data_IF_018857270700
#
_entry.id   IF_018857270700
#
_cell.length_a   1.000
_cell.length_b   1.000
_cell.length_c   1.000
_cell.angle_alpha   90.00
_cell.angle_beta   90.00
_cell.angle_gamma   90.00
#
_symmetry.space_group_name_H-M   'P 1'
#
loop_
_entity.id
_entity.type
_entity.pdbx_description
1 polymer ?
#
# COMPACT_ATOMS: atom_id res chain seq x y z
N UNK A 1 1.65 24.16 1.84
CA UNK A 1 0.81 23.94 2.91
C UNK A 1 -0.07 23.04 3.55
N UNK A 2 -0.26 22.21 2.69
CA UNK A 2 -1.61 21.21 3.15
C UNK A 2 -1.03 19.99 4.16
N UNK A 3 0.56 19.86 3.98
CA UNK A 3 0.86 18.83 5.32
C UNK A 3 0.13 19.49 6.41
N UNK A 4 0.48 20.66 6.33
CA UNK A 4 0.41 21.90 8.23
C UNK A 4 -0.84 21.64 8.19
N UNK A 5 -1.52 21.97 7.50
CA UNK A 5 -3.35 22.06 7.77
C UNK A 5 -3.65 20.30 7.77
N UNK A 6 -3.30 18.96 7.47
CA UNK A 6 -3.32 18.27 8.27
C UNK A 6 -2.91 17.37 9.85
N UNK A 7 -1.90 17.93 9.76
CA UNK A 7 -0.85 17.53 11.13
C UNK A 7 -1.87 18.97 12.30
N UNK A 8 -2.00 20.21 12.17
CA UNK A 8 -2.80 20.87 12.86
C UNK A 8 -3.98 20.34 12.52
N UNK A 9 -5.01 20.54 11.93
CA UNK A 9 -6.33 20.35 12.33
C UNK A 9 -7.01 18.63 12.47
N UNK A 10 -5.91 18.38 11.90
CA UNK A 10 -6.54 16.36 11.68
C UNK A 10 -7.37 16.46 10.72
N UNK A 11 -7.69 17.59 10.09
CA UNK A 11 -8.84 17.15 9.05
C UNK A 11 -8.46 16.63 7.59
N UNK A 12 -9.01 16.03 6.69
CA UNK A 12 -8.52 15.29 5.41
C UNK A 12 -8.90 16.35 4.39
N UNK A 13 -8.05 17.20 3.79
CA UNK A 13 -7.94 17.67 3.32
C UNK A 13 -8.75 17.85 1.88
N UNK A 14 -8.47 16.37 0.99
CA UNK A 14 -9.50 15.45 0.32
C UNK A 14 -9.76 13.97 0.45
N UNK A 15 -10.78 13.29 -0.41
CA UNK A 15 -10.55 12.13 -0.18
C UNK A 15 -10.88 11.40 -1.76
N UNK A 16 -10.74 9.98 -1.88
CA UNK A 16 -11.39 9.10 -3.12
C UNK A 16 -12.74 9.90 -3.39
N UNK A 17 -13.75 9.84 -4.00
CA UNK A 17 -15.19 9.46 -3.67
C UNK A 17 -15.69 8.37 -4.75
N UNK A 18 -16.26 7.68 -3.38
CA UNK A 18 -16.38 6.46 -3.44
C UNK A 18 -17.58 6.43 -4.91
N UNK A 19 -17.42 4.77 -5.19
CA UNK A 19 -18.21 4.98 -6.49
C UNK A 19 -19.75 4.32 -6.38
N UNK A 20 -20.31 3.94 -6.80
CA UNK A 20 -22.25 3.79 -6.51
C UNK A 20 -21.74 2.32 -6.37
N UNK A 21 -22.20 1.72 -4.99
CA UNK A 21 -22.10 0.11 -5.04
C UNK A 21 -20.78 -0.58 -4.42
N UNK A 22 -19.80 0.89 -4.67
CA UNK A 22 -18.74 0.09 -3.77
C UNK A 22 -18.37 -0.26 -2.25
N UNK A 23 -18.01 -1.27 -1.51
CA UNK A 23 -17.82 -2.03 -0.70
C UNK A 23 -16.86 -1.20 0.79
N UNK A 24 -17.39 -1.06 1.93
CA UNK A 24 -16.69 -0.32 2.65
C UNK A 24 -15.62 -1.06 3.07
N UNK A 25 -14.15 -0.48 2.18
CA UNK A 25 -13.09 -1.31 2.30
C UNK A 25 -12.06 -0.89 3.14
N UNK A 26 -11.06 -1.74 3.62
CA UNK A 26 -10.11 -1.31 4.73
C UNK A 26 -8.57 -1.43 3.55
N UNK A 27 -7.68 -0.66 3.33
CA UNK A 27 -6.36 -0.85 2.55
C UNK A 27 -5.19 -1.21 4.22
N UNK A 28 -4.67 -2.07 3.44
CA UNK A 28 -2.81 -2.29 4.36
C UNK A 28 -2.26 -2.04 3.51
N UNK A 29 -1.59 -1.35 4.18
CA UNK A 29 -0.30 -1.22 3.45
C UNK A 29 1.03 -1.93 3.75
N UNK A 30 1.76 -3.14 3.45
CA UNK A 30 2.85 -3.73 4.31
C UNK A 30 3.94 -3.48 3.66
N UNK A 31 4.72 -2.82 4.63
CA UNK A 31 6.39 -2.44 4.01
C UNK A 31 7.79 -3.37 4.82
N UNK A 32 8.39 -3.70 4.28
CA UNK A 32 9.57 -3.84 4.96
C UNK A 32 10.78 -2.68 5.35
N UNK A 33 11.15 -2.42 6.25
CA UNK A 33 12.57 -1.50 6.31
C UNK A 33 13.66 -1.74 6.96
N UNK A 34 15.02 -1.44 7.19
CA UNK A 34 15.88 -2.05 7.51
C UNK A 34 16.29 -1.11 8.77
N UNK A 35 17.30 -1.31 9.41
CA UNK A 35 17.61 -0.58 10.90
C UNK A 35 18.82 0.04 10.49
N UNK A 36 19.37 1.26 11.50
CA UNK A 36 20.22 2.09 11.29
C UNK A 36 21.47 1.27 11.32
N UNK A 37 21.33 0.41 11.84
CA UNK A 37 23.05 -0.45 12.13
C UNK A 37 23.08 -1.48 11.06
N UNK A 38 22.34 -1.11 10.10
CA UNK A 38 22.28 -1.70 8.50
C UNK A 38 22.50 -3.23 8.62
N UNK A 39 22.36 -4.03 9.88
CA UNK A 39 21.86 -5.64 9.75
C UNK A 39 20.77 -5.64 8.99
N UNK A 40 20.83 -6.91 8.14
CA UNK A 40 19.32 -7.59 7.69
C UNK A 40 18.36 -7.73 8.34
N UNK A 41 18.56 -6.64 9.42
CA UNK A 41 17.00 -6.86 10.35
C UNK A 41 15.88 -6.27 9.96
N UNK A 42 15.01 -6.60 8.64
CA UNK A 42 13.90 -6.22 8.23
C UNK A 42 12.70 -6.53 9.36
N UNK A 43 12.42 -4.69 9.68
CA UNK A 43 10.92 -4.62 10.20
C UNK A 43 10.26 -4.57 9.40
N UNK A 44 8.65 -4.55 9.86
CA UNK A 44 7.59 -5.07 9.33
C UNK A 44 6.77 -3.74 9.85
N UNK A 45 6.29 -2.66 8.96
CA UNK A 45 5.58 -1.80 9.21
C UNK A 45 3.99 -1.95 8.36
N UNK A 46 2.87 -2.02 8.92
CA UNK A 46 1.77 -2.10 8.48
C UNK A 46 1.18 -0.57 9.15
N UNK A 47 0.71 -0.15 7.34
CA UNK A 47 -0.29 1.10 7.72
C UNK A 47 -1.70 0.57 7.11
N UNK A 48 -2.68 0.82 8.24
CA UNK A 48 -4.30 0.57 7.95
C UNK A 48 -5.01 2.18 7.12
N UNK A 49 -5.29 2.11 5.91
CA UNK A 49 -6.15 3.56 5.65
C UNK A 49 -7.57 2.59 5.48
N UNK A 50 -8.53 3.96 6.26
CA UNK A 50 -10.05 3.28 6.03
C UNK A 50 -10.25 4.45 4.94
N UNK A 51 -11.66 4.21 4.19
CA UNK A 51 -12.19 4.65 3.00
C UNK A 51 -12.60 6.09 3.03
N UNK A 52 -12.52 7.04 4.15
CA UNK A 52 -12.29 8.06 4.68
C UNK A 52 -11.00 8.70 4.34
N UNK A 53 -9.93 7.94 4.14
CA UNK A 53 -8.72 8.62 4.14
C UNK A 53 -7.88 8.44 5.83
N UNK A 54 -8.37 8.66 6.95
CA UNK A 54 -7.70 7.78 7.85
C UNK A 54 -6.79 7.00 8.16
N UNK A 55 -5.37 7.50 8.27
CA UNK A 55 -4.04 6.33 8.76
C UNK A 55 -3.93 5.90 9.90
N UNK A 56 -3.80 4.69 10.09
CA UNK A 56 -3.38 3.89 11.33
C UNK A 56 -2.04 3.51 11.31
N UNK A 57 -0.68 2.92 11.89
CA UNK A 57 0.19 2.76 12.07
C UNK A 57 0.24 1.86 12.60
N UNK A 58 0.90 0.52 12.81
CA UNK A 58 0.97 -0.34 13.21
C UNK A 58 2.01 -1.01 13.14
N UNK A 59 3.36 -1.10 13.71
CA UNK A 59 4.51 -1.70 14.28
C UNK A 59 4.37 -3.28 14.10
N UNK A 60 4.48 -3.86 12.94
CA UNK A 60 4.88 -5.38 13.56
C UNK A 60 6.28 -5.78 13.40
N UNK A 61 6.26 -7.10 13.19
CA UNK A 61 7.38 -7.47 14.65
C UNK A 61 8.44 -7.90 13.42
N UNK A 62 9.75 -8.23 14.01
CA UNK A 62 11.11 -8.66 13.06
C UNK A 62 10.47 -9.59 11.96
N UNK A 63 11.08 -9.04 10.51
CA UNK A 63 10.65 -9.85 9.75
C UNK A 63 12.20 -10.80 8.98
N UNK A 64 11.74 -11.81 8.74
CA UNK A 64 12.94 -12.70 8.12
C UNK A 64 13.11 -12.39 6.70
N UNK A 65 14.45 -13.06 6.66
CA UNK A 65 15.15 -12.93 5.27
C UNK A 65 15.17 -14.69 4.66
N UNK A 66 15.08 -14.90 3.53
CA UNK A 66 15.91 -15.95 2.60
C UNK A 66 17.10 -16.14 3.43
N UNK A 67 17.75 -16.96 3.01
CA UNK A 67 19.20 -17.15 2.81
C UNK A 67 20.12 -16.60 1.67
N UNK A 68 19.43 -16.16 0.63
CA UNK A 68 19.95 -15.53 -0.23
C UNK A 68 19.20 -13.77 -0.19
N UNK A 69 19.08 -13.59 0.88
CA UNK A 69 18.87 -12.29 1.22
C UNK A 69 17.71 -11.32 0.61
N UNK A 70 17.05 -11.42 -0.20
CA UNK A 70 16.45 -10.76 -1.65
C UNK A 70 14.89 -10.27 -0.87
N UNK A 71 14.46 -11.53 -0.74
CA UNK A 71 12.77 -11.13 -0.15
C UNK A 71 12.60 -11.10 1.24
N UNK A 72 12.24 -10.25 1.89
CA UNK A 72 11.57 -10.28 3.38
C UNK A 72 10.28 -10.47 3.45
N UNK A 73 10.19 -11.17 4.64
CA UNK A 73 8.68 -12.40 4.72
C UNK A 73 8.59 -12.36 6.27
N UNK A 74 7.56 -12.57 6.62
CA UNK A 74 6.78 -12.42 7.95
C UNK A 74 6.61 -14.10 8.28
N UNK A 75 6.83 -14.13 9.66
CA UNK A 75 5.68 -15.80 10.20
C UNK A 75 4.41 -15.81 10.21
N UNK A 76 3.88 -16.96 9.61
CA UNK A 76 2.55 -16.88 10.27
C UNK A 76 1.83 -15.79 11.00
N UNK A 77 2.59 -16.52 12.22
CA UNK A 77 1.65 -15.71 13.94
C UNK A 77 2.30 -14.66 13.27
N UNK A 78 3.61 -13.82 12.68
CA UNK A 78 3.25 -12.23 12.66
C UNK A 78 2.27 -11.76 11.66
N UNK A 79 2.04 -12.47 11.00
CA UNK A 79 1.28 -12.02 10.03
C UNK A 79 -0.39 -11.95 10.61
N UNK A 80 -0.60 -12.18 11.19
CA UNK A 80 -2.27 -12.70 11.56
C UNK A 80 -2.19 -11.59 12.88
N UNK A 81 -1.18 -11.53 13.63
CA UNK A 81 -1.44 -10.47 14.76
C UNK A 81 -1.07 -8.99 14.04
N UNK A 82 -0.85 -9.17 12.67
CA UNK A 82 -0.54 -7.34 12.11
C UNK A 82 -2.06 -7.15 11.59
N UNK A 83 -2.45 -8.06 10.51
CA UNK A 83 -3.65 -7.86 10.13
C UNK A 83 -4.67 -8.10 11.27
N UNK A 84 -4.78 -8.43 12.62
CA UNK A 84 -5.82 -8.59 13.30
C UNK A 84 -5.72 -7.26 14.03
N UNK A 85 -4.50 -6.85 14.46
CA UNK A 85 -4.30 -5.44 14.98
C UNK A 85 -4.65 -4.44 14.27
N UNK A 86 -4.96 -4.25 12.72
CA UNK A 86 -5.36 -3.59 12.03
C UNK A 86 -6.99 -3.65 12.01
N UNK A 87 -7.32 -4.75 11.88
CA UNK A 87 -8.65 -4.88 11.79
C UNK A 87 -9.62 -4.60 13.22
N UNK A 88 -8.91 -4.79 14.52
CA UNK A 88 -9.12 -4.12 15.98
C UNK A 88 -9.46 -2.23 15.30
N UNK A 89 -8.48 -1.72 15.05
CA UNK A 89 -8.52 -0.64 15.03
C UNK A 89 -9.45 -0.12 13.85
N UNK A 90 -9.60 -0.78 12.79
CA UNK A 90 -10.86 -0.49 12.07
C UNK A 90 -12.07 -0.53 12.81
N UNK A 91 -12.66 -1.10 13.40
CA UNK A 91 -13.49 -2.03 14.12
C UNK A 91 -13.64 -0.66 15.63
N UNK A 92 -12.63 -0.21 16.37
CA UNK A 92 -12.65 0.34 17.42
C UNK A 92 -13.24 1.96 17.41
N UNK A 93 -12.86 1.92 15.79
CA UNK A 93 -13.49 3.46 14.94
C UNK A 93 -13.96 3.44 14.45
N UNK A 94 -15.05 2.45 13.52
CA UNK A 94 -15.92 2.09 12.88
C UNK A 94 -17.42 1.70 13.39
N UNK A 95 -16.76 0.87 14.31
CA UNK A 95 -17.72 0.09 15.31
C UNK A 95 -18.48 -1.34 14.85
N UNK A 96 -18.17 -1.55 13.11
CA UNK A 96 -18.16 -2.46 12.22
C UNK A 96 -17.01 -3.03 11.67
N UNK A 97 -16.67 -4.60 11.06
CA UNK A 97 -16.02 -4.74 10.38
C UNK A 97 -15.88 -3.97 9.23
N UNK A 98 -15.21 -4.12 8.45
CA UNK A 98 -14.95 -4.10 6.66
C UNK A 98 -15.18 -4.95 5.87
N UNK A 99 -16.56 -5.04 4.85
CA UNK A 99 -16.86 -5.62 4.34
C UNK A 99 -15.61 -5.97 2.93
N UNK A 100 -14.75 -5.45 2.99
CA UNK A 100 -13.63 -5.72 1.76
C UNK A 100 -12.32 -5.38 2.34
N UNK A 101 -10.85 -5.92 2.48
CA UNK A 101 -9.89 -5.62 2.84
C UNK A 101 -9.24 -6.11 1.84
N UNK A 102 -8.06 -5.17 1.33
CA UNK A 102 -7.18 -4.86 0.55
C UNK A 102 -5.79 -4.55 1.21
N UNK A 103 -4.57 -5.82 0.86
CA UNK A 103 -3.48 -5.86 1.77
C UNK A 103 -2.55 -5.91 0.31
N UNK A 104 -1.61 -4.51 0.35
CA UNK A 104 -0.94 -4.40 -0.66
C UNK A 104 0.69 -4.46 0.41
N UNK A 105 1.77 -5.18 -0.65
CA UNK A 105 2.73 -5.61 0.30
C UNK A 105 3.84 -5.17 -0.67
N UNK A 106 4.68 -4.36 -0.34
CA UNK A 106 6.14 -3.98 -1.35
C UNK A 106 6.92 -5.66 -1.53
N UNK A 107 6.88 -6.98 -0.72
CA UNK A 107 7.53 -8.13 -1.36
C UNK A 107 6.39 -9.48 -1.58
N UNK A 108 6.90 -10.42 -2.27
CA UNK A 108 5.90 -10.96 -2.71
C UNK A 108 5.40 -12.21 -1.15
N UNK A 109 4.32 -12.57 -1.35
CA UNK A 109 3.49 -13.41 -0.36
C UNK A 109 4.13 -14.80 -0.33
N UNK A 110 4.53 -15.39 0.73
CA UNK A 110 4.55 -16.65 0.81
C UNK A 110 3.48 -17.43 1.59
N UNK A 111 3.45 -18.95 1.13
CA UNK A 111 2.03 -19.33 1.45
C UNK A 111 1.69 -19.30 3.60
N UNK A 112 2.99 -19.68 4.11
CA UNK A 112 2.49 -19.45 5.72
C UNK A 112 2.28 -17.76 6.07
N UNK A 113 2.33 -16.99 5.36
CA UNK A 113 2.17 -15.45 5.40
C UNK A 113 0.93 -15.01 4.79
N UNK A 114 0.23 -15.62 3.75
CA UNK A 114 -0.96 -15.98 3.30
C UNK A 114 -2.10 -16.33 4.01
N UNK A 115 -1.57 -17.66 4.97
CA UNK A 115 -2.71 -18.33 5.68
C UNK A 115 -2.61 -17.51 7.04
N UNK A 116 -1.39 -16.91 7.43
CA UNK A 116 -1.95 -15.81 8.88
C UNK A 116 -3.02 -14.88 8.48
N UNK A 117 -2.65 -14.27 7.60
CA UNK A 117 -3.33 -13.32 6.48
C UNK A 117 -5.15 -13.48 6.27
N UNK A 118 -5.14 -14.87 5.88
CA UNK A 118 -6.54 -15.47 5.49
C UNK A 118 -7.12 -15.70 6.85
N UNK A 119 -6.32 -16.05 7.81
CA UNK A 119 -6.89 -16.64 8.82
C UNK A 119 -7.31 -15.61 9.92
N UNK A 120 -6.81 -14.35 10.05
CA UNK A 120 -7.28 -12.99 10.40
C UNK A 120 -8.35 -12.60 9.82
N UNK A 121 -8.36 -12.50 8.99
CA UNK A 121 -9.71 -12.12 8.14
C UNK A 121 -10.98 -12.74 7.79
N UNK A 122 -10.86 -14.46 8.07
CA UNK A 122 -11.58 -14.98 8.24
C UNK A 122 -12.81 -14.96 9.45
N UNK A 123 -12.08 -14.95 10.52
CA UNK A 123 -11.86 -14.41 12.49
C UNK A 123 -12.36 -13.02 12.39
N UNK A 124 -12.56 -11.77 11.71
CA UNK A 124 -13.29 -11.02 11.21
C UNK A 124 -14.33 -10.58 10.68
N UNK A 125 -14.86 -11.80 9.44
CA UNK A 125 -15.89 -11.91 9.23
C UNK A 125 -15.88 -11.02 8.07
N UNK A 126 -14.69 -11.12 7.23
CA UNK A 126 -14.48 -10.11 6.30
C UNK A 126 -15.19 -11.40 4.80
N UNK A 127 -15.97 -10.53 4.62
CA UNK A 127 -16.23 -11.34 2.96
C UNK A 127 -15.56 -11.38 1.85
N UNK A 128 -14.74 -10.13 1.99
CA UNK A 128 -13.81 -9.85 0.63
C UNK A 128 -12.50 -9.69 1.04
N UNK A 129 -11.66 -10.00 0.22
CA UNK A 129 -9.93 -10.27 0.61
C UNK A 129 -9.19 -10.42 -0.60
N UNK A 130 -8.46 -8.86 -1.16
CA UNK A 130 -7.30 -8.83 -2.10
C UNK A 130 -5.93 -8.86 -1.51
N UNK A 131 -5.12 -9.57 -1.86
CA UNK A 131 -3.84 -10.17 -1.30
C UNK A 131 -2.57 -9.71 -3.01
N UNK A 132 -2.53 -8.19 -2.33
CA UNK A 132 -1.38 -7.77 -3.79
C UNK A 132 -0.41 -7.67 -3.40
N UNK A 133 0.44 -8.26 -3.93
CA UNK A 133 2.16 -7.89 -4.43
C UNK A 133 2.26 -6.70 -5.23
N UNK A 134 2.87 -5.46 -4.77
CA UNK A 134 3.07 -4.79 -5.55
C UNK A 134 4.53 -4.26 -6.13
N UNK A 135 5.06 -5.08 -7.17
CA UNK A 135 6.54 -4.55 -7.68
C UNK A 135 6.59 -3.30 -8.21
N UNK A 136 7.44 -2.54 -7.30
CA UNK A 136 7.51 -1.16 -7.77
C UNK A 136 8.47 -0.99 -9.18
N UNK A 137 9.71 -2.42 -9.35
CA UNK A 137 10.33 -2.35 -10.84
C UNK A 137 10.08 -3.41 -11.08
N UNK A 138 9.49 -3.17 -12.80
CA UNK A 138 9.41 -4.15 -13.69
C UNK A 138 9.99 -3.92 -15.24
N UNK A 139 10.88 -4.26 -15.30
CA UNK A 139 11.62 -4.10 -16.95
C UNK A 139 11.05 -4.07 -18.13
N UNK A 140 9.79 -4.93 -17.64
CA UNK A 140 8.70 -4.73 -19.36
C UNK A 140 8.44 -3.16 -19.18
N UNK A 141 8.40 -2.88 -20.49
CA UNK A 141 7.92 -1.91 -20.93
C UNK A 141 6.87 -1.49 -22.36
N UNK A 142 5.77 -0.95 -22.29
CA UNK A 142 5.37 -0.70 -23.11
C UNK A 142 5.16 0.97 -23.75
N UNK A 143 5.09 0.93 -25.15
CA UNK A 143 5.58 2.10 -26.12
C UNK A 143 4.50 2.37 -27.32
N UNK A 144 4.35 3.56 -26.88
CA UNK A 144 3.34 4.02 -27.43
C UNK A 144 3.40 4.86 -28.79
N UNK A 145 2.87 4.85 -29.68
CA UNK A 145 3.32 5.63 -31.17
C UNK A 145 3.29 7.06 -30.76
N UNK A 146 4.52 7.94 -31.08
CA UNK A 146 4.71 8.92 -31.23
C UNK A 146 5.75 9.36 -30.10
N UNK A 147 5.98 10.91 -29.72
CA UNK A 147 7.00 11.50 -28.88
C UNK A 147 6.86 11.12 -27.83
N UNK A 148 5.92 10.86 -27.24
CA UNK A 148 5.44 11.26 -25.60
C UNK A 148 5.12 9.60 -25.00
N UNK A 149 5.94 9.18 -23.67
CA UNK A 149 5.52 8.13 -23.61
C UNK A 149 4.13 7.59 -23.11
N UNK A 150 3.81 6.26 -22.81
CA UNK A 150 2.16 5.92 -22.51
C UNK A 150 1.63 6.49 -21.33
N UNK A 151 0.54 6.99 -21.20
CA UNK A 151 -0.20 7.72 -20.88
C UNK A 151 -0.59 7.36 -19.10
N UNK A 152 -0.35 8.01 -18.55
CA UNK A 152 -0.81 7.85 -17.02
C UNK A 152 -2.03 7.31 -16.73
N UNK A 153 -1.93 6.23 -16.26
CA UNK A 153 -3.20 5.14 -16.19
C UNK A 153 -3.11 4.10 -17.17
N UNK A 154 -2.57 3.87 -17.95
CA UNK A 154 -2.29 2.93 -19.06
C UNK A 154 -2.43 1.65 -18.24
N UNK A 155 -2.96 0.72 -18.25
CA UNK A 155 -2.85 -1.05 -17.54
C UNK A 155 -2.95 -1.95 -18.40
N UNK A 156 -2.49 -2.97 -18.66
CA UNK A 156 -2.18 -3.90 -19.36
C UNK A 156 -2.27 -5.06 -18.45
N UNK A 157 -2.95 -6.22 -18.85
CA UNK A 157 -3.09 -7.22 -18.41
C UNK A 157 -2.00 -8.28 -18.43
N UNK A 158 -1.62 -9.23 -17.99
CA UNK A 158 -0.30 -10.15 -18.58
C UNK A 158 -0.29 -11.27 -17.34
N UNK A 159 -1.09 -12.38 -17.78
CA UNK A 159 -1.40 -13.32 -17.19
C UNK A 159 -2.25 -13.89 -15.73
N UNK A 160 -2.74 -12.64 -15.46
CA UNK A 160 -3.21 -12.59 -14.34
C UNK A 160 -2.73 -11.08 -12.85
N UNK A 161 -1.71 -11.10 -13.90
CA UNK A 161 -0.99 -9.86 -13.13
C UNK A 161 -1.04 -8.53 -13.90
N UNK A 162 -1.05 -7.67 -13.29
CA UNK A 162 -1.57 -6.27 -13.99
C UNK A 162 -0.23 -5.12 -14.04
N UNK A 163 -0.12 -4.72 -15.16
CA UNK A 163 0.81 -3.84 -15.53
C UNK A 163 0.62 -2.38 -15.38
N UNK A 164 0.77 -1.64 -14.57
CA UNK A 164 0.14 -0.33 -14.33
C UNK A 164 0.96 0.74 -14.37
N UNK A 165 0.87 1.78 -15.06
CA UNK A 165 1.10 2.86 -15.47
C UNK A 165 0.85 4.28 -14.61
N UNK A 166 1.35 3.98 -13.18
CA UNK A 166 0.94 5.23 -12.37
C UNK A 166 1.81 6.83 -13.34
N UNK A 167 2.71 6.60 -13.83
CA UNK A 167 3.78 7.80 -13.79
C UNK A 167 3.35 7.79 -15.80
N UNK A 168 3.52 8.97 -16.25
CA UNK A 168 3.15 9.20 -17.71
C UNK A 168 2.61 10.04 -18.11
N UNK A 169 2.56 10.28 -19.70
CA UNK A 169 2.28 11.38 -20.21
C UNK A 169 0.72 11.80 -19.34
N UNK A 170 0.76 12.87 -19.45
CA UNK A 170 -0.70 13.82 -18.97
C UNK A 170 -1.06 14.33 -19.73
N UNK A 171 -1.91 14.48 -20.03
CA UNK A 171 -3.12 15.19 -21.28
C UNK A 171 -2.94 16.98 -21.08
N UNK A 172 -3.12 17.02 -19.88
CA UNK A 172 -3.36 17.98 -19.26
C UNK A 172 -2.11 19.08 -19.18
N UNK A 173 -1.04 18.85 -18.62
CA UNK A 173 0.15 19.01 -19.22
C UNK A 173 1.14 19.30 -20.49
N UNK A 174 0.12 18.73 -21.58
CA UNK A 174 0.78 18.32 -22.92
C UNK A 174 2.10 17.31 -23.13
N UNK A 175 2.70 16.81 -21.53
CA UNK A 175 3.57 16.69 -21.35
C UNK A 175 3.65 15.13 -20.40
N UNK A 176 5.26 14.93 -20.70
CA UNK A 176 5.51 14.03 -18.97
C UNK A 176 6.23 14.20 -18.25
N UNK A 177 5.70 15.10 -17.43
CA UNK A 177 6.64 15.91 -15.95
C UNK A 177 7.78 14.94 -15.62
N UNK A 178 8.32 13.70 -16.03
CA UNK A 178 9.41 13.12 -15.43
C UNK A 178 10.53 12.98 -16.20
N UNK A 179 12.04 12.79 -15.94
CA UNK A 179 13.45 12.75 -16.21
C UNK A 179 13.77 11.77 -17.16
N UNK A 180 13.14 10.08 -16.14
CA UNK A 180 13.27 8.88 -17.14
C UNK A 180 12.06 8.39 -17.66
N UNK A 181 12.04 7.56 -18.70
CA UNK A 181 11.13 6.53 -19.19
C UNK A 181 10.23 6.02 -17.73
N UNK A 182 8.67 5.88 -18.04
CA UNK A 182 8.17 5.84 -16.81
C UNK A 182 8.36 4.43 -16.82
N UNK A 183 8.46 3.97 -15.37
CA UNK A 183 8.60 2.64 -14.97
C UNK A 183 6.93 2.38 -14.38
N UNK A 184 6.53 0.98 -14.78
CA UNK A 184 5.09 0.83 -14.43
C UNK A 184 5.30 0.06 -13.24
N UNK A 185 4.18 0.04 -12.32
CA UNK A 185 4.09 -0.91 -11.07
C UNK A 185 3.89 -2.31 -11.86
N UNK A 186 3.97 -3.62 -11.44
CA UNK A 186 3.44 -4.76 -11.76
C UNK A 186 2.68 -5.19 -10.28
N UNK A 187 1.61 -5.25 -10.80
CA UNK A 187 0.72 -5.83 -9.73
C UNK A 187 0.38 -7.00 -9.77
N UNK A 188 0.77 -7.98 -8.61
CA UNK A 188 0.90 -9.87 -9.08
C UNK A 188 -0.26 -10.25 -7.67
N UNK A 189 -1.81 -10.21 -7.71
CA UNK A 189 -2.75 -10.35 -6.87
C UNK A 189 -2.36 -12.23 -6.94
N UNK A 190 -2.63 -12.20 -5.35
CA UNK A 190 -2.55 -13.84 -4.70
C UNK A 190 -3.34 -14.28 -5.53
N UNK A 191 -3.74 -16.20 -5.76
CA UNK A 191 -4.61 -16.48 -6.15
C UNK A 191 -5.70 -16.77 -4.86
N UNK A 192 -6.07 -16.40 -3.63
CA UNK A 192 -7.23 -16.45 -3.13
C UNK A 192 -7.19 -15.03 -2.79
N UNK A 193 -7.03 -14.00 -3.95
CA UNK A 193 -7.64 -12.55 -4.06
C UNK A 193 -9.30 -12.86 -4.52
N UNK A 194 -10.66 -12.29 -4.18
CA UNK A 194 -11.48 -12.31 -5.11
C UNK A 194 -11.46 -11.17 -6.10
N UNK A 195 -11.27 -10.04 -6.10
CA UNK A 195 -11.13 -9.15 -6.86
C UNK A 195 -10.00 -9.25 -8.27
N UNK A 196 -10.60 -8.87 -9.51
CA UNK A 196 -9.93 -9.29 -10.80
C UNK A 196 -8.83 -7.81 -10.90
N UNK A 197 -7.82 -8.91 -11.71
CA UNK A 197 -6.76 -7.57 -11.22
C UNK A 197 -7.27 -6.52 -12.27
N UNK A 198 -7.79 -6.01 -12.71
CA UNK A 198 -8.30 -5.02 -13.31
C UNK A 198 -8.75 -3.77 -12.51
N UNK A 199 -9.88 -4.59 -11.71
CA UNK A 199 -10.64 -3.82 -10.43
C UNK A 199 -9.68 -3.67 -9.31
N UNK A 200 -8.25 -4.33 -8.97
CA UNK A 200 -7.08 -3.88 -7.91
C UNK A 200 -6.39 -2.81 -9.07
N UNK A 201 -6.17 -2.71 -9.99
CA UNK A 201 -5.55 -1.62 -10.44
C UNK A 201 -6.04 -0.35 -10.62
N UNK A 202 -7.55 -0.28 -10.79
CA UNK A 202 -8.30 0.95 -10.69
C UNK A 202 -8.14 1.93 -9.59
N UNK A 203 -8.42 0.63 -8.59
CA UNK A 203 -8.53 1.13 -7.03
C UNK A 203 -6.67 1.65 -6.77
N UNK A 204 -5.70 0.76 -6.94
CA UNK A 204 -4.62 1.66 -6.94
C UNK A 204 -4.35 2.89 -7.49
N UNK A 205 -4.57 2.88 -8.71
CA UNK A 205 -4.03 4.11 -9.41
C UNK A 205 -5.35 5.09 -9.09
N UNK A 206 -6.63 5.00 -7.70
CA UNK A 206 -6.95 5.88 -7.62
C UNK A 206 -6.44 6.35 -6.14
N UNK A 207 -5.89 5.58 -5.77
CA UNK A 207 -5.03 5.20 -4.47
C UNK A 207 -3.79 6.30 -4.58
N UNK A 208 -2.78 6.46 -5.63
CA UNK A 208 -2.18 7.24 -6.01
C UNK A 208 -2.47 8.47 -5.89
N UNK A 209 -3.49 8.92 -6.06
CA UNK A 209 -4.09 10.43 -6.35
C UNK A 209 -4.12 11.17 -4.58
N UNK A 210 -3.96 10.51 -3.66
CA UNK A 210 -4.57 10.35 -2.41
C UNK A 210 -2.96 11.17 -1.69
N UNK A 211 -2.74 12.41 -1.39
CA UNK A 211 -1.29 12.54 -0.85
C UNK A 211 -1.67 14.26 -0.15
N UNK A 212 -1.48 13.96 1.03
CA UNK A 212 -1.85 15.16 2.42
C UNK A 212 -0.09 16.09 2.29
N UNK A 213 0.31 15.32 1.87
CA UNK A 213 1.92 15.76 2.16
C UNK A 213 2.04 16.94 0.53
N UNK A 214 1.38 16.44 -0.55
CA UNK A 214 1.66 17.80 -1.87
C UNK A 214 0.26 17.59 -2.30
N UNK A 215 0.63 18.51 -3.20
CA UNK A 215 -0.53 18.88 -4.42
C UNK A 215 -0.97 17.80 -5.93
N UNK A 216 0.93 17.43 -5.34
CA UNK A 216 1.36 16.89 -7.25
C UNK A 216 0.63 15.77 -7.20
N UNK A 217 -0.23 15.50 -8.72
CA UNK A 217 -0.77 14.62 -9.18
C UNK A 217 -0.05 13.56 -9.34
N UNK A 218 1.10 13.24 -9.95
CA UNK A 218 1.98 12.70 -10.96
C UNK A 218 3.08 11.27 -9.49
N UNK A 219 2.09 11.22 -8.60
CA UNK A 219 2.73 10.27 -7.76
C UNK A 219 2.52 8.84 -8.10
N UNK A 220 4.16 8.24 -7.83
CA UNK A 220 4.04 6.73 -8.11
C UNK A 220 3.02 6.03 -7.53
N UNK A 221 3.57 5.88 -6.34
CA UNK A 221 2.86 4.98 -5.21
C UNK A 221 2.00 5.10 -4.61
N UNK A 222 0.54 3.82 -4.36
CA UNK A 222 -1.00 4.09 -3.81
C UNK A 222 -0.24 4.38 -1.82
N UNK A 223 -0.87 5.19 -1.87
CA UNK A 223 -1.49 5.82 -0.43
C UNK A 223 -0.61 4.47 0.63
N UNK A 224 -1.29 3.56 0.74
CA UNK A 224 -0.75 2.53 1.88
C UNK A 224 0.42 2.23 1.95
N UNK A 225 1.34 2.22 0.41
CA UNK A 225 2.60 1.53 0.64
C UNK A 225 3.61 2.70 0.90
N UNK A 226 3.24 3.72 -0.29
CA UNK A 226 4.32 5.10 0.40
C UNK A 226 3.76 5.51 1.97
N UNK A 227 3.09 5.24 2.59
CA UNK A 227 3.00 5.75 3.70
C UNK A 227 3.70 4.66 4.78
N UNK A 228 3.05 3.36 4.41
CA UNK A 228 4.36 2.25 4.91
C UNK A 228 5.41 2.33 5.28
N UNK A 229 6.23 2.83 3.64
CA UNK A 229 7.57 3.05 4.07
C UNK A 229 8.29 4.52 4.46
N UNK A 230 7.58 5.85 4.15
CA UNK A 230 7.78 6.85 5.26
C UNK A 230 7.81 6.57 6.35
N UNK A 231 6.82 5.85 7.09
CA UNK A 231 6.67 5.03 8.64
C UNK A 231 7.97 4.45 9.04
N UNK A 232 8.46 3.52 7.92
CA UNK A 232 9.57 2.88 8.35
C UNK A 232 10.69 3.49 8.60
N UNK A 233 11.18 4.69 7.62
CA UNK A 233 11.91 5.53 7.63
C UNK A 233 12.09 6.60 9.28
N UNK A 234 11.36 6.47 9.74
CA UNK A 234 10.96 6.83 11.17
C UNK A 234 11.44 6.28 11.90
N UNK A 235 10.72 4.77 11.97
CA UNK A 235 10.53 3.97 13.08
C UNK A 235 11.56 3.50 13.40
N UNK A 236 13.01 3.43 12.28
CA UNK A 236 14.24 3.15 12.32
C UNK A 236 14.97 4.01 13.26
N UNK A 237 14.37 4.92 13.53
CA UNK A 237 15.48 5.79 15.04
C UNK A 237 14.33 5.33 16.08
N UNK A 238 13.41 4.63 16.38
CA UNK A 238 13.22 4.61 17.72
C UNK A 238 13.87 3.35 17.97
N UNK A 239 13.89 3.41 19.17
CA UNK A 239 14.42 2.55 20.73
C UNK A 239 13.36 1.21 20.28
N UNK A 240 14.21 0.03 20.75
CA UNK A 240 12.92 -1.15 20.57
C UNK A 240 12.10 -1.10 22.07
N UNK A 241 10.53 -0.74 22.25
CA UNK A 241 10.03 -0.89 23.48
C UNK A 241 9.29 0.49 23.73
N UNK A 242 9.80 1.30 23.16
CA UNK A 242 9.41 2.80 23.05
C UNK A 242 7.68 2.27 22.11
N UNK A 243 7.09 3.60 22.82
CA UNK A 243 5.54 3.41 22.52
C UNK A 243 5.51 4.55 21.36
N UNK A 244 4.48 3.89 19.93
CA UNK A 244 4.84 4.29 18.60
C UNK A 244 3.34 5.13 18.97
N UNK A 245 3.11 6.06 18.09
CA UNK A 245 1.93 6.62 18.25
C UNK A 245 0.93 6.11 16.44
N UNK A 246 -0.51 5.50 16.89
CA UNK A 246 -0.79 5.14 16.03
C UNK A 246 -1.69 6.08 15.33
N UNK A 247 -1.46 7.42 15.32
CA UNK A 247 -1.98 8.46 14.51
C UNK A 247 -0.98 8.42 12.86
N UNK A 248 -1.38 8.33 11.99
CA UNK A 248 -0.61 9.05 11.08
C UNK A 248 -0.12 10.09 10.90
N UNK A 249 -0.79 11.29 10.89
CA UNK A 249 -0.13 12.79 11.34
C UNK A 249 1.33 13.15 11.94
N UNK A 250 1.62 11.55 12.80
CA UNK A 250 3.00 12.04 13.19
C UNK A 250 4.20 12.03 12.57
N UNK A 251 3.84 11.30 11.52
CA UNK A 251 4.29 10.53 10.67
C UNK A 251 5.16 11.06 8.82
N UNK A 252 4.34 11.98 9.02
CA UNK A 252 4.25 12.72 7.40
C UNK A 252 5.36 13.97 7.22
#
# INVERSE_FOLDING_TARGET
>A
MTTLYYKGSGRIPWRRLPKEGEFRACYIGVSFYRDVSGQQLWTSAAQMFDERGRGFILKGKRAQTETRGRHPYMTEADAYELVKGALKAYRDHHKHPPARVIILKTSRFRGEEADGILRSLNEAETEYRDLVWVQESYDAKILRDGDYPVLRGTFVELDGKGLLYTNGSIPYYGTYPGLYVPRPLLLCPHPSSDSTVAQIAEEVFSLTKINWNSTQMNQRLPVPIRAARKVGEVLKYMAEGQVVSPDYRRYI
#
